data_IF_131222265770
#
_entry.id   IF_131222265770
#
_cell.length_a   1.000
_cell.length_b   1.000
_cell.length_c   1.000
_cell.angle_alpha   90.00
_cell.angle_beta   90.00
_cell.angle_gamma   90.00
#
_symmetry.space_group_name_H-M   'P 1'
#
loop_
_entity.id
_entity.type
_entity.pdbx_description
1 polymer ?
#
# COMPACT_ATOMS: atom_id res chain seq x y z
N UNK A 1 15.02 23.23 11.68
CA UNK A 1 14.22 23.45 10.93
C UNK A 1 14.21 21.47 10.41
N UNK A 2 12.71 20.94 10.35
CA UNK A 2 13.24 19.43 9.78
C UNK A 2 12.22 19.44 8.76
N UNK A 3 12.56 19.18 7.86
CA UNK A 3 11.83 18.48 6.39
C UNK A 3 11.69 17.28 5.98
N UNK A 4 10.35 16.85 5.82
CA UNK A 4 10.50 15.32 5.55
C UNK A 4 9.68 15.32 4.08
N UNK A 5 10.44 14.58 3.01
CA UNK A 5 10.11 14.24 2.01
C UNK A 5 9.53 13.11 1.76
N UNK A 6 8.33 12.53 1.20
CA UNK A 6 7.80 11.22 0.21
C UNK A 6 7.37 11.11 -1.18
N UNK A 7 7.25 10.66 -1.87
CA UNK A 7 6.95 9.81 -3.06
C UNK A 7 6.37 8.61 -3.10
N UNK A 8 4.86 8.60 -3.56
CA UNK A 8 4.10 7.20 -3.65
C UNK A 8 3.27 7.78 -4.73
N UNK A 9 2.95 6.60 -5.40
CA UNK A 9 1.86 6.54 -6.55
C UNK A 9 0.19 6.76 -5.75
N UNK A 10 -0.19 7.44 -6.08
CA UNK A 10 -1.34 7.79 -5.94
C UNK A 10 -2.77 7.08 -5.73
N UNK A 11 -2.72 6.03 -6.75
CA UNK A 11 -3.21 5.15 -7.35
C UNK A 11 -2.96 3.67 -7.18
N UNK A 12 -1.88 3.55 -7.08
CA UNK A 12 -1.08 2.18 -6.11
C UNK A 12 -1.32 2.44 -4.46
N UNK A 13 -0.40 3.44 -4.56
CA UNK A 13 -0.08 3.37 -2.64
C UNK A 13 -1.25 4.11 -1.90
N UNK A 14 -1.38 5.31 -2.52
CA UNK A 14 -2.47 6.21 -2.22
C UNK A 14 -3.90 5.60 -1.73
N UNK A 15 -4.18 4.82 -3.09
CA UNK A 15 -5.18 4.05 -3.02
C UNK A 15 -5.97 2.62 -3.08
N UNK A 16 -6.00 2.15 -4.48
CA UNK A 16 -6.19 0.80 -4.43
C UNK A 16 -4.86 -0.26 -4.20
N UNK A 17 -4.08 0.00 -4.28
CA UNK A 17 -3.02 -0.90 -3.39
C UNK A 17 -2.96 -1.00 -2.21
N UNK A 18 -3.20 -0.10 -1.55
CA UNK A 18 -3.58 -0.07 -0.07
C UNK A 18 -4.82 -0.69 0.10
N UNK A 19 -5.73 -0.50 -0.61
CA UNK A 19 -7.07 -1.30 -0.75
C UNK A 19 -6.95 -2.79 -0.51
N UNK A 20 -5.79 -3.22 -1.43
CA UNK A 20 -5.67 -4.77 -1.43
C UNK A 20 -4.83 -5.31 -0.18
N UNK A 21 -4.46 -4.44 -0.19
CA UNK A 21 -3.15 -4.81 1.25
C UNK A 21 -4.08 -4.98 3.04
N UNK A 22 -4.91 -3.89 2.81
CA UNK A 22 -5.96 -4.15 3.92
C UNK A 22 -6.71 -4.94 4.23
N UNK A 23 -6.93 -5.61 2.63
CA UNK A 23 -8.00 -6.73 2.25
C UNK A 23 -7.32 -7.96 2.13
N UNK A 24 -5.95 -7.96 2.07
CA UNK A 24 -5.49 -9.50 2.48
C UNK A 24 -5.09 -9.53 3.84
N UNK A 25 -5.44 -8.44 4.86
CA UNK A 25 -4.48 -8.76 6.30
C UNK A 25 -6.11 -9.49 6.67
N UNK A 26 -7.11 -8.25 6.09
CA UNK A 26 -8.53 -8.71 6.60
C UNK A 26 -8.57 -10.63 6.54
N UNK A 27 -8.04 -10.67 5.07
CA UNK A 27 -8.91 -12.72 4.80
C UNK A 27 -7.46 -13.20 5.13
N UNK A 28 -6.87 -12.91 5.69
CA UNK A 28 -5.98 -13.52 6.00
C UNK A 28 -5.04 -13.96 4.92
N UNK A 29 -4.40 -13.38 3.54
CA UNK A 29 -3.26 -13.11 2.74
C UNK A 29 -2.38 -13.03 3.46
N UNK A 30 -1.25 -13.09 2.77
CA UNK A 30 -0.17 -12.29 2.43
C UNK A 30 -0.33 -10.68 2.42
N UNK A 31 0.12 -9.73 3.02
CA UNK A 31 0.48 -8.24 3.02
C UNK A 31 0.14 -7.88 1.51
N UNK A 32 1.36 -8.61 1.00
CA UNK A 32 2.05 -8.82 -0.70
C UNK A 32 1.53 -9.29 -1.47
N UNK A 33 0.21 -10.24 -1.12
CA UNK A 33 0.09 -11.10 -2.11
C UNK A 33 -0.94 -9.90 -3.18
N UNK A 34 -0.65 -10.44 -4.71
CA UNK A 34 -1.36 -9.64 -5.56
C UNK A 34 -0.23 -8.13 -6.15
N UNK A 35 0.41 -7.53 -5.42
CA UNK A 35 1.06 -6.60 -5.62
C UNK A 35 2.26 -6.49 -6.04
N UNK A 36 2.56 -5.77 -6.99
CA UNK A 36 4.09 -5.66 -7.55
C UNK A 36 4.98 -4.84 -6.29
N UNK A 37 6.05 -5.66 -6.47
CA UNK A 37 7.03 -5.16 -5.19
C UNK A 37 7.58 -4.35 -5.22
#
# INVERSE_FOLDING_TARGET
>A
TLLVVSALDNLVKGAAGQAVQNMNLMLGFEETEGLPR
#
